data_IF_266857437241
#
_entry.id   IF_266857437241
#
_cell.length_a   1.000
_cell.length_b   1.000
_cell.length_c   1.000
_cell.angle_alpha   90.00
_cell.angle_beta   90.00
_cell.angle_gamma   90.00
#
_symmetry.space_group_name_H-M   'P 1'
#
loop_
_entity.id
_entity.type
_entity.pdbx_description
1 polymer ?
#
# COMPACT_ATOMS: atom_id res chain seq x y z
N UNK A 1 12.83 17.49 74.86
CA UNK A 1 12.74 16.60 73.64
C UNK A 1 12.15 16.68 72.98
N UNK A 2 10.90 17.63 72.99
CA UNK A 2 9.94 17.58 71.92
C UNK A 2 10.10 18.41 70.58
N UNK A 3 10.58 19.33 71.20
CA UNK A 3 10.20 20.79 69.76
C UNK A 3 11.45 20.42 68.57
N UNK A 4 12.39 19.31 68.67
CA UNK A 4 13.63 18.82 67.73
C UNK A 4 12.28 17.91 66.88
N UNK A 5 11.44 17.19 67.54
CA UNK A 5 10.69 16.23 66.82
C UNK A 5 9.31 16.97 65.68
N UNK A 6 8.90 18.14 66.23
CA UNK A 6 7.94 18.64 65.52
C UNK A 6 8.65 19.58 63.91
N UNK A 7 10.06 20.11 64.56
CA UNK A 7 10.61 20.52 63.28
C UNK A 7 10.87 19.32 61.90
N UNK A 8 11.22 18.00 62.18
CA UNK A 8 11.67 17.29 61.76
C UNK A 8 10.57 16.59 60.71
N UNK A 9 8.70 16.71 61.65
CA UNK A 9 7.91 15.85 60.83
C UNK A 9 7.62 17.34 59.71
N UNK A 10 8.23 18.66 60.13
CA UNK A 10 7.36 19.73 59.37
C UNK A 10 8.39 19.63 57.75
N UNK A 11 9.65 19.34 58.35
CA UNK A 11 11.00 20.02 56.69
C UNK A 11 10.30 18.06 56.41
N UNK A 12 9.99 16.82 56.80
CA UNK A 12 9.64 15.91 55.73
C UNK A 12 8.43 16.20 55.16
N UNK A 13 7.38 16.70 55.53
CA UNK A 13 5.81 17.32 54.52
C UNK A 13 6.41 18.13 54.03
N UNK A 14 7.36 19.06 54.18
CA UNK A 14 7.83 20.32 53.14
C UNK A 14 8.75 19.19 51.31
N UNK A 15 9.23 18.49 51.96
CA UNK A 15 10.14 17.59 51.21
C UNK A 15 9.14 16.57 50.32
N UNK A 16 8.18 15.99 51.02
CA UNK A 16 6.96 15.53 50.48
C UNK A 16 6.19 16.30 49.33
N UNK A 17 5.91 17.55 49.42
CA UNK A 17 5.47 18.36 48.75
C UNK A 17 6.15 18.44 47.26
N UNK A 18 6.86 18.64 47.66
CA UNK A 18 7.88 19.38 46.46
C UNK A 18 8.30 18.21 45.89
N UNK A 19 8.03 17.05 45.83
CA UNK A 19 8.45 15.80 45.36
C UNK A 19 7.03 15.62 44.45
N UNK A 20 6.49 15.58 45.14
CA UNK A 20 4.78 15.53 44.54
C UNK A 20 4.69 16.31 43.38
N UNK A 21 5.08 17.38 43.52
CA UNK A 21 4.87 18.65 42.49
C UNK A 21 6.12 18.17 41.21
N UNK A 22 7.25 18.02 41.68
CA UNK A 22 8.29 17.54 40.79
C UNK A 22 7.68 16.41 39.71
N UNK A 23 7.32 15.52 40.23
CA UNK A 23 6.75 14.35 39.71
C UNK A 23 5.39 14.32 38.55
N UNK A 24 4.50 15.57 39.28
CA UNK A 24 3.40 15.75 38.16
C UNK A 24 3.81 16.50 36.89
N UNK A 25 4.60 17.11 36.96
CA UNK A 25 5.17 18.30 36.09
C UNK A 25 6.08 17.50 35.15
N UNK A 26 6.83 16.18 35.68
CA UNK A 26 7.61 15.40 34.97
C UNK A 26 6.63 14.15 34.05
N UNK A 27 5.80 13.92 34.45
CA UNK A 27 4.84 13.44 34.07
C UNK A 27 4.14 13.80 32.56
N UNK A 28 3.42 15.20 33.47
CA UNK A 28 2.83 15.99 32.03
C UNK A 28 3.36 15.98 31.16
N UNK A 29 4.99 15.92 30.68
CA UNK A 29 6.57 16.76 29.84
C UNK A 29 6.45 15.22 29.22
N UNK A 30 6.29 14.10 30.00
CA UNK A 30 6.12 12.26 29.49
C UNK A 30 5.24 11.84 28.44
N UNK A 31 3.74 12.70 29.25
CA UNK A 31 2.55 12.13 28.59
C UNK A 31 2.38 13.28 26.97
N UNK A 32 3.12 14.31 27.00
CA UNK A 32 2.93 15.48 26.30
C UNK A 32 3.51 15.21 24.93
N UNK A 33 4.68 14.18 25.11
CA UNK A 33 6.02 13.81 24.15
C UNK A 33 5.16 12.10 24.18
N UNK A 34 4.62 11.47 24.53
CA UNK A 34 4.09 10.61 24.39
C UNK A 34 2.74 10.67 23.07
N UNK A 35 1.80 11.68 23.61
CA UNK A 35 0.95 11.89 22.78
C UNK A 35 1.38 12.68 21.42
N UNK A 36 2.70 13.31 21.29
CA UNK A 36 3.31 13.88 20.01
C UNK A 36 3.72 12.82 18.80
N UNK A 37 4.43 11.72 19.90
CA UNK A 37 4.01 10.29 19.27
C UNK A 37 3.42 9.74 18.26
N UNK A 38 2.25 9.96 19.13
CA UNK A 38 0.77 9.60 18.70
C UNK A 38 0.76 10.30 17.05
N UNK A 39 0.43 11.63 16.85
CA UNK A 39 0.09 11.99 16.15
C UNK A 39 1.51 12.51 14.98
N UNK A 40 2.70 12.15 15.05
CA UNK A 40 4.21 11.97 14.53
C UNK A 40 4.06 10.33 13.90
N UNK A 41 3.39 9.21 14.34
CA UNK A 41 3.35 7.65 14.15
C UNK A 41 1.95 7.90 13.06
N UNK A 42 1.25 8.86 13.22
CA UNK A 42 -0.62 8.94 12.28
C UNK A 42 0.40 9.61 10.85
N UNK A 43 1.01 10.50 11.39
CA UNK A 43 1.88 11.57 9.84
C UNK A 43 2.80 10.38 9.58
N UNK A 44 3.44 9.01 9.94
CA UNK A 44 4.50 8.84 9.00
C UNK A 44 3.95 7.72 8.30
N UNK A 45 2.91 6.94 8.89
CA UNK A 45 2.06 6.14 8.07
C UNK A 45 1.15 6.87 7.10
N UNK A 46 0.67 7.55 6.69
CA UNK A 46 -0.16 8.34 6.18
C UNK A 46 0.91 8.61 5.16
N UNK A 47 1.95 9.79 5.01
CA UNK A 47 3.25 10.05 4.34
C UNK A 47 4.03 8.75 3.33
N UNK A 48 3.97 7.71 4.19
CA UNK A 48 4.33 6.35 3.52
C UNK A 48 3.64 6.10 2.87
N UNK A 49 2.53 5.60 2.96
CA UNK A 49 1.38 4.90 1.69
C UNK A 49 1.29 6.09 1.04
N UNK A 50 1.30 7.08 0.66
CA UNK A 50 1.32 8.28 -0.06
C UNK A 50 3.19 7.82 -1.35
N UNK A 51 3.88 7.94 -0.16
CA UNK A 51 5.40 7.87 -1.26
C UNK A 51 5.06 5.71 -1.91
N UNK A 52 4.43 4.95 -1.29
CA UNK A 52 4.54 4.01 -2.33
C UNK A 52 3.12 4.14 -3.06
N UNK A 53 2.51 4.63 -2.77
CA UNK A 53 1.82 4.90 -4.15
C UNK A 53 1.91 5.23 -5.18
N UNK A 54 2.88 6.58 -4.82
CA UNK A 54 3.76 7.51 -5.74
C UNK A 54 3.94 6.73 -6.67
N UNK A 55 5.15 5.91 -5.78
CA UNK A 55 6.03 4.98 -6.04
C UNK A 55 5.68 3.92 -7.26
N UNK A 56 4.46 3.10 -7.15
CA UNK A 56 3.68 2.26 -7.83
C UNK A 56 2.86 2.85 -8.94
N UNK A 57 2.67 4.43 -9.16
CA UNK A 57 2.22 4.96 -10.06
C UNK A 57 3.24 5.54 -11.24
N UNK A 58 4.15 5.90 -10.46
CA UNK A 58 5.25 6.24 -11.63
C UNK A 58 5.69 4.45 -12.28
N UNK A 59 5.93 3.91 -11.74
CA UNK A 59 6.06 2.49 -12.19
C UNK A 59 5.13 1.82 -13.59
N UNK A 60 3.74 2.01 -12.80
CA UNK A 60 2.70 1.88 -13.62
C UNK A 60 2.57 2.85 -15.36
N UNK A 61 3.05 3.92 -14.86
CA UNK A 61 2.73 4.81 -15.94
C UNK A 61 3.77 4.74 -16.92
N UNK A 62 4.92 4.30 -17.16
CA UNK A 62 5.84 3.91 -17.69
C UNK A 62 5.62 2.74 -18.75
N UNK A 63 5.06 1.64 -18.44
CA UNK A 63 4.35 0.87 -19.65
C UNK A 63 2.91 1.57 -20.70
N UNK A 64 2.73 2.93 -20.72
CA UNK A 64 1.88 3.36 -21.57
C UNK A 64 2.53 3.25 -22.95
N UNK A 65 1.94 2.84 -24.11
CA UNK A 65 2.35 2.97 -25.55
C UNK A 65 3.72 1.85 -25.28
N UNK A 66 4.41 1.54 -24.40
CA UNK A 66 5.44 0.59 -24.39
C UNK A 66 5.38 -1.39 -24.96
N UNK A 67 6.17 -1.14 -25.84
CA UNK A 67 6.21 -2.67 -26.14
C UNK A 67 7.37 -3.99 -25.36
N UNK A 68 6.48 -4.69 -24.49
CA UNK A 68 7.26 -5.61 -23.45
C UNK A 68 7.38 -7.01 -24.17
N UNK A 69 8.40 -7.46 -23.89
CA UNK A 69 7.92 -9.16 -24.02
C UNK A 69 6.88 -9.71 -22.82
N UNK A 70 6.77 -11.17 -23.65
CA UNK A 70 5.68 -12.04 -22.50
C UNK A 70 6.53 -12.08 -21.08
N UNK A 71 7.23 -12.58 -21.06
CA UNK A 71 8.31 -12.58 -19.83
C UNK A 71 8.59 -11.12 -18.70
N UNK A 72 8.82 -10.44 -19.30
CA UNK A 72 8.06 -8.85 -18.77
C UNK A 72 7.20 -8.89 -17.96
N UNK A 73 5.54 -9.14 -19.00
CA UNK A 73 4.58 -8.85 -18.48
C UNK A 73 4.04 -9.91 -16.89
N UNK A 74 5.00 -11.62 -17.57
CA UNK A 74 4.63 -12.13 -16.16
C UNK A 74 5.68 -11.37 -14.73
N UNK A 75 6.78 -11.07 -15.36
CA UNK A 75 7.03 -9.83 -13.96
C UNK A 75 6.61 -9.16 -13.32
N UNK A 76 6.07 -8.25 -14.35
CA UNK A 76 5.00 -6.91 -13.86
C UNK A 76 3.62 -7.47 -12.88
N UNK A 77 3.39 -8.47 -13.71
CA UNK A 77 1.91 -9.15 -12.99
C UNK A 77 2.14 -9.78 -10.99
N UNK A 78 3.73 -10.64 -11.21
CA UNK A 78 4.38 -10.78 -9.92
C UNK A 78 4.71 -9.80 -9.01
N UNK A 79 5.00 -8.44 -9.77
CA UNK A 79 5.75 -7.25 -8.89
C UNK A 79 4.70 -6.25 -8.33
N UNK A 80 3.36 -6.25 -9.44
CA UNK A 80 2.49 -4.96 -8.99
C UNK A 80 1.46 -5.33 -8.76
N UNK A 81 0.74 -7.20 -8.46
CA UNK A 81 -0.44 -7.88 -8.59
C UNK A 81 0.20 -7.78 -6.77
N UNK A 82 1.01 -7.29 -6.44
CA UNK A 82 1.03 -7.60 -4.47
C UNK A 82 0.82 -6.37 -3.98
N UNK A 83 0.65 -4.92 -4.69
CA UNK A 83 -0.13 -3.78 -4.25
C UNK A 83 -1.79 -3.99 -3.90
N UNK A 84 -2.00 -3.72 -3.31
CA UNK A 84 -3.87 -3.66 -2.80
C UNK A 84 -4.62 -2.29 -4.39
N UNK A 85 -3.56 -1.76 -4.86
CA UNK A 85 -4.52 -0.60 -5.76
C UNK A 85 -4.08 -0.87 -7.83
N UNK A 86 -3.69 -1.60 -7.76
CA UNK A 86 -3.25 -1.75 -9.49
C UNK A 86 -3.86 -3.37 -9.48
N UNK A 87 -4.16 -3.39 -11.28
CA UNK A 87 -4.81 -4.63 -11.88
C UNK A 87 -3.84 -4.39 -12.66
N UNK A 88 -3.37 -5.51 -12.90
CA UNK A 88 -3.40 -6.11 -14.56
C UNK A 88 -3.89 -6.88 -15.71
N UNK A 89 -4.29 -6.65 -16.39
CA UNK A 89 -5.22 -7.33 -17.30
C UNK A 89 -4.28 -7.59 -19.24
N UNK A 90 -4.34 -8.60 -18.73
CA UNK A 90 -3.87 -9.90 -19.91
C UNK A 90 -4.35 -9.99 -21.21
N UNK A 91 -4.89 -9.63 -22.49
CA UNK A 91 -5.24 -9.70 -23.67
C UNK A 91 -4.59 -10.42 -24.48
N UNK A 92 -4.39 -11.59 -24.91
CA UNK A 92 -4.16 -12.78 -25.28
C UNK A 92 -4.91 -12.75 -27.21
N UNK A 93 -3.67 -13.55 -27.92
CA UNK A 93 -4.73 -13.60 -29.19
C UNK A 93 -5.63 -14.64 -29.23
N UNK A 94 -5.78 -15.53 -28.09
CA UNK A 94 -6.95 -16.52 -27.74
C UNK A 94 -8.02 -16.02 -27.04
N UNK A 95 -7.28 -15.00 -25.64
CA UNK A 95 -8.16 -14.42 -24.79
C UNK A 95 -8.44 -13.40 -25.03
N UNK A 96 -9.73 -12.64 -26.11
CA UNK A 96 -10.16 -11.44 -26.68
C UNK A 96 -10.64 -10.36 -25.38
N UNK A 97 -11.58 -11.11 -24.30
CA UNK A 97 -11.59 -10.65 -23.13
C UNK A 97 -10.70 -10.34 -22.07
N UNK A 98 -9.54 -10.88 -22.42
CA UNK A 98 -8.55 -10.67 -21.37
C UNK A 98 -8.69 -11.17 -20.49
N UNK A 99 -7.42 -11.39 -19.39
CA UNK A 99 -7.52 -12.01 -18.15
C UNK A 99 -7.53 -11.09 -17.52
N UNK A 100 -8.33 -10.73 -15.93
CA UNK A 100 -7.09 -9.63 -15.22
C UNK A 100 -6.69 -10.68 -13.78
N UNK A 101 -5.74 -9.84 -13.50
CA UNK A 101 -4.45 -10.65 -12.17
C UNK A 101 -4.72 -9.29 -11.06
N UNK A 102 -4.58 -9.75 -9.78
CA UNK A 102 -4.90 -8.80 -8.66
C UNK A 102 -4.09 -9.53 -7.83
N UNK A 103 -4.40 -8.39 -6.72
CA UNK A 103 -4.09 -9.45 -5.43
C UNK A 103 -5.58 -9.75 -4.70
N UNK A 104 -5.22 -10.63 -4.15
CA UNK A 104 -7.15 -11.51 -3.57
C UNK A 104 -7.48 -10.41 -2.05
N UNK A 105 -6.56 -9.61 -1.85
CA UNK A 105 -7.02 -9.02 -0.53
C UNK A 105 -7.14 -7.59 -0.90
N UNK A 106 -7.42 -7.12 -2.16
CA UNK A 106 -8.20 -6.09 -2.93
C UNK A 106 -9.26 -6.29 -3.25
N UNK A 107 -9.67 -4.94 -2.00
CA UNK A 107 -11.33 -5.27 -1.35
C UNK A 107 -11.43 -3.78 -2.46
N UNK A 108 -12.11 -4.80 -3.83
CA UNK A 108 -13.57 -4.16 -4.55
C UNK A 108 -13.53 -2.49 -4.57
N UNK A 109 -12.99 -2.32 -5.32
CA UNK A 109 -13.50 -0.81 -6.10
C UNK A 109 -13.41 -1.12 -7.63
N UNK A 110 -14.91 -2.09 -8.33
CA UNK A 110 -15.13 -1.73 -9.79
C UNK A 110 -15.03 -0.18 -10.41
N UNK A 111 -13.82 -0.27 -10.45
CA UNK A 111 -13.77 1.15 -11.60
C UNK A 111 -13.96 0.87 -12.88
N UNK A 112 -14.90 1.64 -13.06
CA UNK A 112 -15.09 1.89 -14.88
C UNK A 112 -14.32 3.46 -15.00
N UNK A 113 -13.29 2.91 -15.84
CA UNK A 113 -12.71 4.01 -16.72
C UNK A 113 -12.58 3.66 -17.76
N UNK A 114 -13.03 5.00 -19.24
CA UNK A 114 -13.04 4.48 -20.90
C UNK A 114 -14.06 3.79 -21.01
N UNK A 115 -14.98 3.66 -20.29
CA UNK A 115 -16.78 2.94 -20.72
C UNK A 115 -16.11 0.93 -20.35
N UNK A 116 -14.35 0.95 -19.79
CA UNK A 116 -14.13 -0.17 -19.70
C UNK A 116 -14.59 -0.73 -17.89
N UNK A 117 -15.03 -1.60 -17.32
CA UNK A 117 -15.17 -2.12 -16.41
C UNK A 117 -14.16 -3.06 -16.02
N UNK A 118 -12.78 -1.94 -14.88
CA UNK A 118 -11.86 -2.81 -14.34
C UNK A 118 -12.61 -3.40 -13.13
N UNK A 119 -12.68 -4.49 -12.87
CA UNK A 119 -12.70 -5.45 -11.92
C UNK A 119 -11.30 -5.97 -10.91
N UNK A 120 -10.91 -5.38 -10.02
CA UNK A 120 -9.71 -5.77 -9.67
C UNK A 120 -9.63 -6.90 -8.44
N UNK A 121 -11.11 -7.87 -8.41
CA UNK A 121 -11.12 -9.28 -8.52
C UNK A 121 -10.97 -10.02 -9.46
N UNK A 122 -9.61 -10.53 -9.59
CA UNK A 122 -9.64 -11.38 -11.11
C UNK A 122 -9.11 -12.83 -10.38
N UNK A 123 -9.93 -13.71 -11.46
CA UNK A 123 -9.75 -15.21 -10.83
C UNK A 123 -8.54 -15.68 -10.98
N UNK A 124 -7.07 -15.28 -10.65
CA UNK A 124 -6.01 -15.59 -10.63
C UNK A 124 -4.90 -14.72 -9.84
N UNK A 125 -4.19 -15.65 -9.16
CA UNK A 125 -3.23 -15.13 -7.86
C UNK A 125 -2.18 -14.42 -8.81
N UNK A 126 -1.37 -13.26 -8.43
CA UNK A 126 -0.30 -12.85 -8.45
C UNK A 126 0.56 -13.82 -7.24
N UNK A 127 1.22 -14.57 -8.36
CA UNK A 127 1.87 -16.07 -7.60
C UNK A 127 1.03 -17.47 -7.70
N UNK A 128 0.35 -17.27 -8.35
CA UNK A 128 -0.87 -18.92 -9.35
C UNK A 128 0.54 -19.01 -9.70
N UNK A 129 0.83 -20.29 -10.29
CA UNK A 129 0.93 -20.73 -11.27
C UNK A 129 0.73 -20.61 -12.41
N UNK A 130 1.03 -19.46 -13.34
CA UNK A 130 0.20 -19.40 -14.79
C UNK A 130 -0.05 -20.61 -14.84
N UNK A 131 -1.37 -21.18 -15.66
CA UNK A 131 -1.33 -21.78 -16.43
C UNK A 131 -0.78 -22.42 -17.56
N UNK A 132 0.17 -23.53 -17.25
CA UNK A 132 1.23 -23.89 -17.85
C UNK A 132 0.81 -24.78 -19.35
N UNK A 133 -0.11 -24.89 -19.60
CA UNK A 133 -0.96 -24.92 -20.66
C UNK A 133 -0.98 -23.99 -21.95
N UNK A 134 0.03 -24.45 -22.87
CA UNK A 134 -0.53 -23.85 -24.29
C UNK A 134 -2.30 -24.06 -24.80
N UNK A 135 -3.25 -24.81 -24.38
CA UNK A 135 -4.51 -24.96 -24.54
C UNK A 135 -5.15 -24.01 -23.50
N UNK A 136 -4.23 -23.17 -22.60
CA UNK A 136 -5.32 -22.58 -22.02
C UNK A 136 -5.29 -20.75 -22.58
N UNK A 137 -6.42 -20.25 -23.12
CA UNK A 137 -6.51 -18.76 -23.49
C UNK A 137 -6.25 -18.11 -22.60
N UNK A 138 -6.09 -18.09 -21.43
CA UNK A 138 -5.09 -16.85 -20.55
C UNK A 138 -3.34 -17.29 -20.75
N UNK A 139 -3.18 -18.48 -21.31
CA UNK A 139 -1.38 -18.15 -21.20
C UNK A 139 -0.86 -17.15 -22.00
N UNK A 140 0.24 -16.73 -21.33
CA UNK A 140 0.81 -15.76 -21.70
C UNK A 140 2.17 -16.43 -22.16
N UNK A 141 2.19 -16.20 -24.05
CA UNK A 141 3.41 -16.48 -24.15
C UNK A 141 4.51 -15.73 -24.53
N UNK A 142 5.88 -16.29 -23.57
CA UNK A 142 6.82 -14.98 -23.03
C UNK A 142 7.71 -14.70 -24.64
N UNK A 143 7.44 -15.00 -25.12
CA UNK A 143 7.80 -14.77 -26.69
C UNK A 143 7.31 -13.70 -27.55
N UNK A 144 5.97 -13.88 -27.07
CA UNK A 144 5.29 -12.36 -27.33
C UNK A 144 5.59 -11.31 -26.97
N UNK A 145 4.98 -9.60 -28.29
CA UNK A 145 5.46 -8.62 -27.86
C UNK A 145 4.03 -8.27 -27.72
N UNK A 146 3.81 -7.58 -26.37
CA UNK A 146 2.77 -6.79 -25.39
C UNK A 146 2.72 -5.35 -25.81
N UNK A 147 1.50 -4.89 -26.28
CA UNK A 147 1.65 -3.46 -26.00
C UNK A 147 0.98 -2.93 -24.36
N UNK A 148 1.35 -2.02 -23.79
CA UNK A 148 0.81 -1.55 -22.63
C UNK A 148 -0.11 -0.37 -23.11
N UNK A 149 -0.84 -0.26 -22.03
CA UNK A 149 -2.14 0.77 -21.84
C UNK A 149 -2.18 1.09 -20.37
N UNK A 150 -2.23 2.10 -19.66
CA UNK A 150 -2.45 2.62 -18.40
C UNK A 150 -3.56 3.05 -18.29
N UNK A 151 -4.41 2.69 -17.52
CA UNK A 151 -5.75 2.83 -17.19
C UNK A 151 -5.29 4.16 -15.66
N UNK A 152 -5.80 5.43 -15.47
CA UNK A 152 -6.17 6.07 -14.48
C UNK A 152 -7.87 6.55 -13.97
N UNK A 153 -7.74 6.82 -12.59
CA UNK A 153 -8.97 7.23 -12.07
C UNK A 153 -9.21 8.49 -12.53
N UNK A 154 -10.53 9.24 -11.69
CA UNK A 154 -10.68 10.49 -11.71
C UNK A 154 -9.87 11.66 -10.59
N UNK A 155 -9.29 10.19 -10.41
CA UNK A 155 -8.18 11.03 -9.22
C UNK A 155 -6.54 11.29 -9.52
N UNK A 156 -6.77 10.77 -11.22
CA UNK A 156 -4.96 10.58 -11.38
C UNK A 156 -4.44 9.59 -11.62
N UNK A 157 -4.78 8.60 -10.09
CA UNK A 157 -4.19 7.60 -10.41
C UNK A 157 -4.37 5.99 -10.66
N UNK A 158 -3.20 5.23 -10.85
CA UNK A 158 -2.71 4.17 -11.72
C UNK A 158 -3.70 3.12 -11.37
N UNK A 159 -5.01 2.57 -11.91
CA UNK A 159 -6.05 1.36 -11.68
C UNK A 159 -5.74 0.22 -12.03
N UNK A 160 -5.41 0.14 -13.51
CA UNK A 160 -5.29 -1.24 -14.04
C UNK A 160 -3.96 -0.89 -15.08
N UNK A 161 -3.20 -1.91 -15.60
CA UNK A 161 -2.45 -1.78 -16.87
C UNK A 161 -2.83 -3.05 -17.67
N UNK A 162 -3.04 -2.54 -19.17
CA UNK A 162 -3.64 -3.60 -19.80
C UNK A 162 -2.46 -3.88 -20.87
N UNK A 163 -2.24 -5.32 -20.96
CA UNK A 163 -1.08 -5.53 -21.72
C UNK A 163 -1.60 -6.16 -23.22
N UNK A 164 -1.68 -5.78 -24.17
CA UNK A 164 -2.49 -6.31 -25.67
C UNK A 164 -1.39 -7.18 -26.22
N UNK A 165 -1.23 -8.52 -26.61
CA UNK A 165 -0.60 -9.26 -27.77
C UNK A 165 -1.11 -8.84 -28.94
N UNK A 166 0.03 -8.58 -29.93
CA UNK A 166 0.33 -7.95 -31.02
C UNK A 166 1.46 -9.16 -31.92
#
# INVERSE_FOLDING_TARGET
MYCRNKVEIGVKGLVLAVTVIIAVVLSALALYMANSSKSTINGGTTQYTQLMSDYSEISATMYDGLDVSGSKVISVINEMCQTDYVSVTVITKEDTTGTNYSNPSNKTAVTTVDNKTITPSGNQYAGSTQESTITNKSHINENASYRGKVYKNSNGLVVNIEFTQH
#
